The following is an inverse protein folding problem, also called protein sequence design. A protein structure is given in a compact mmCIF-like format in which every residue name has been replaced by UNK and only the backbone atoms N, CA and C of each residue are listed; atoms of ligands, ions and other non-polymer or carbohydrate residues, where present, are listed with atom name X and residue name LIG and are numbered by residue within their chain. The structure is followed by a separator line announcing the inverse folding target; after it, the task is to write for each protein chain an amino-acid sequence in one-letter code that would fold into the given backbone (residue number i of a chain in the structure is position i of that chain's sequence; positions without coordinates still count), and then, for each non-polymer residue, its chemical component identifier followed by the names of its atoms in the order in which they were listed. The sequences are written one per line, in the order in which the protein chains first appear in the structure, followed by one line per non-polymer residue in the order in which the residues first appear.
data_IF_938844602252
#
_entry.id   IF_938844602252
#
_cell.length_a   1.000
_cell.length_b   1.000
_cell.length_c   1.000
_cell.angle_alpha   90.00
_cell.angle_beta   90.00
_cell.angle_gamma   90.00
#
_symmetry.space_group_name_H-M   'P 1'
#
loop_
_entity.id
_entity.type
_entity.pdbx_description
1 polymer ?
#
# COMPACT_ATOMS: atom_id res chain seq x y z
N UNK A 1 -12.16 13.92 25.88
CA UNK A 1 -12.65 12.22 25.43
C UNK A 1 -11.50 11.51 26.90
N UNK A 2 -12.18 10.76 28.15
CA UNK A 2 -11.13 10.16 29.12
C UNK A 2 -10.31 9.02 28.20
N UNK A 3 -9.05 9.24 28.36
CA UNK A 3 -8.35 8.63 27.67
C UNK A 3 -7.89 7.26 28.88
N UNK A 4 -8.81 6.03 28.79
CA UNK A 4 -9.09 5.09 29.44
C UNK A 4 -7.49 4.48 29.24
N UNK A 5 -6.55 4.94 30.06
CA UNK A 5 -5.42 4.27 30.15
C UNK A 5 -5.35 2.54 30.67
N UNK A 6 -5.54 1.43 30.30
CA UNK A 6 -5.86 -0.21 30.27
C UNK A 6 -4.85 -0.16 31.47
N UNK A 7 -5.01 -0.89 32.63
CA UNK A 7 -3.64 -1.05 33.70
C UNK A 7 -3.41 -2.31 33.14
N UNK A 8 -1.84 -2.34 32.54
CA UNK A 8 -1.15 -3.05 31.86
C UNK A 8 -0.57 -4.02 32.76
N UNK A 9 -1.31 -5.23 32.79
CA UNK A 9 -0.57 -6.24 34.11
C UNK A 9 0.57 -6.38 33.58
N UNK A 10 1.50 -6.41 34.16
CA UNK A 10 3.00 -6.55 34.22
C UNK A 10 3.33 -7.98 34.44
N UNK A 11 4.29 -8.70 33.37
CA UNK A 11 4.65 -9.59 33.26
C UNK A 11 5.78 -10.00 34.64
N UNK A 12 5.57 -9.80 35.78
CA UNK A 12 5.85 -9.44 36.61
C UNK A 12 7.17 -10.67 37.26
N UNK A 13 7.22 -11.97 37.16
CA UNK A 13 7.42 -13.31 37.90
C UNK A 13 7.14 -14.66 37.14
N UNK A 14 7.18 -14.77 35.46
CA UNK A 14 7.66 -15.86 35.06
C UNK A 14 8.60 -16.17 34.63
N UNK A 15 9.25 -17.61 34.76
CA UNK A 15 10.61 -17.96 34.13
C UNK A 15 10.82 -17.73 32.78
N UNK A 16 9.42 -17.54 31.68
CA UNK A 16 9.50 -17.15 30.75
C UNK A 16 10.00 -16.02 30.36
N UNK A 17 9.74 -14.56 31.14
CA UNK A 17 10.10 -13.13 31.38
C UNK A 17 11.47 -12.81 30.33
N UNK A 18 12.31 -13.43 30.75
CA UNK A 18 13.19 -13.14 29.51
C UNK A 18 13.50 -13.76 28.05
N UNK A 19 12.73 -14.79 27.88
CA UNK A 19 12.20 -15.12 26.38
C UNK A 19 11.51 -14.14 26.20
N UNK A 20 10.00 -13.66 26.40
CA UNK A 20 9.46 -13.02 25.91
C UNK A 20 9.90 -11.55 25.79
N UNK A 21 10.86 -10.71 27.36
CA UNK A 21 11.85 -9.52 26.60
C UNK A 21 12.37 -9.86 25.39
N UNK A 22 13.37 -10.46 24.80
CA UNK A 22 13.89 -10.94 23.79
C UNK A 22 13.16 -10.41 22.71
N UNK A 23 12.15 -11.45 22.73
CA UNK A 23 11.02 -11.59 21.66
C UNK A 23 10.71 -9.88 21.06
N UNK A 24 9.93 -9.57 22.35
CA UNK A 24 9.61 -7.87 22.32
C UNK A 24 10.36 -6.83 21.70
N UNK A 25 11.98 -6.81 22.18
CA UNK A 25 13.18 -5.98 21.83
C UNK A 25 13.49 -6.90 20.33
N UNK A 26 13.35 -7.82 19.67
CA UNK A 26 13.96 -8.34 18.44
C UNK A 26 13.00 -7.54 17.39
N UNK A 27 11.26 -7.43 17.78
CA UNK A 27 9.93 -6.93 17.34
C UNK A 27 10.06 -5.88 16.84
N UNK A 28 10.79 -5.26 18.21
CA UNK A 28 10.81 -3.94 18.27
C UNK A 28 12.11 -2.82 17.10
N UNK A 29 13.72 -3.67 17.08
CA UNK A 29 14.32 -3.23 16.68
C UNK A 29 14.08 -2.82 15.38
N UNK A 30 14.78 -2.19 14.49
CA UNK A 30 14.56 -1.33 13.28
C UNK A 30 14.91 -2.55 12.69
N UNK A 31 15.26 -3.65 12.12
CA UNK A 31 15.38 -4.57 11.81
C UNK A 31 13.91 -5.56 11.71
N UNK A 32 13.44 -5.68 13.19
CA UNK A 32 11.93 -5.67 13.05
C UNK A 32 11.19 -5.70 12.37
N UNK A 33 11.03 -4.38 12.79
CA UNK A 33 10.39 -3.38 11.78
C UNK A 33 10.09 -3.39 10.51
N UNK A 34 11.54 -3.38 9.71
CA UNK A 34 11.71 -3.79 8.74
C UNK A 34 10.96 -4.81 8.06
N UNK A 35 11.34 -6.03 8.74
CA UNK A 35 10.69 -7.49 8.43
C UNK A 35 9.56 -7.88 8.77
N UNK A 36 8.78 -7.15 9.81
CA UNK A 36 7.56 -6.81 9.79
C UNK A 36 6.75 -6.67 8.21
N UNK A 37 7.56 -4.91 8.14
CA UNK A 37 6.48 -4.65 7.04
C UNK A 37 6.55 -5.34 5.97
N UNK A 38 7.77 -5.29 5.39
CA UNK A 38 8.03 -6.68 4.38
C UNK A 38 7.04 -7.89 4.26
N UNK A 39 6.68 -8.60 5.11
CA UNK A 39 6.36 -9.76 5.46
C UNK A 39 4.56 -9.97 5.40
N UNK A 40 4.29 -8.07 6.04
CA UNK A 40 2.75 -7.71 5.55
C UNK A 40 2.16 -7.61 4.10
N UNK A 41 3.68 -7.07 4.13
CA UNK A 41 3.33 -6.47 2.41
C UNK A 41 2.92 -8.12 1.01
N UNK A 42 3.97 -8.67 1.16
CA UNK A 42 4.20 -9.98 0.46
C UNK A 42 3.47 -11.11 0.93
N UNK A 43 3.65 -12.00 2.52
CA UNK A 43 3.30 -12.95 2.28
C UNK A 43 2.30 -13.61 3.03
N UNK A 44 1.80 -12.03 4.00
CA UNK A 44 0.45 -12.27 4.80
C UNK A 44 -0.45 -12.07 3.93
N UNK A 45 -0.88 -11.05 2.70
CA UNK A 45 -2.40 -11.53 1.66
C UNK A 45 -2.07 -12.67 1.34
N UNK A 46 -1.51 -13.34 1.23
CA UNK A 46 -1.36 -14.91 0.17
C UNK A 46 -1.85 -15.94 1.69
N UNK A 47 -1.30 -15.96 2.65
CA UNK A 47 -1.65 -16.80 4.00
C UNK A 47 -2.65 -16.50 4.15
N UNK A 48 -3.45 -15.56 4.54
CA UNK A 48 -4.46 -14.59 4.46
C UNK A 48 -5.71 -15.40 3.97
N UNK A 49 -5.82 -14.87 2.60
CA UNK A 49 -6.04 -15.63 1.63
C UNK A 49 -6.65 -17.02 1.30
N UNK A 50 -5.50 -17.78 1.85
CA UNK A 50 -5.44 -19.35 1.95
C UNK A 50 -6.16 -19.75 2.90
N UNK A 51 -6.02 -18.79 4.23
CA UNK A 51 -6.91 -19.38 5.47
C UNK A 51 -8.53 -19.18 5.34
N UNK A 52 -8.60 -18.15 4.89
CA UNK A 52 -10.23 -17.81 4.74
C UNK A 52 -10.84 -18.44 3.42
N UNK A 53 -10.24 -18.24 2.22
CA UNK A 53 -10.88 -18.50 0.99
C UNK A 53 -10.76 -20.21 0.31
N UNK A 54 -8.91 -20.21 0.84
CA UNK A 54 -8.52 -21.52 0.18
C UNK A 54 -8.88 -22.77 1.53
N UNK A 55 -9.73 -22.83 2.24
CA UNK A 55 -9.93 -24.23 3.12
C UNK A 55 -8.66 -24.67 3.92
N UNK A 56 -7.60 -23.68 4.42
CA UNK A 56 -6.72 -24.03 5.01
C UNK A 56 -6.27 -23.76 6.52
N UNK A 57 -7.98 -23.45 7.03
CA UNK A 57 -7.51 -23.92 8.70
C UNK A 57 -6.97 -25.23 9.03
N UNK A 58 -6.91 -25.90 8.55
CA UNK A 58 -6.67 -27.21 8.86
C UNK A 58 -5.69 -28.24 8.09
N UNK A 59 -4.46 -28.31 8.24
CA UNK A 59 -3.79 -29.22 7.39
C UNK A 59 -4.14 -30.58 7.56
N UNK A 60 -4.27 -31.74 6.79
CA UNK A 60 -5.14 -32.79 7.21
C UNK A 60 -3.62 -33.78 7.08
N UNK A 61 -2.33 -33.45 6.39
CA UNK A 61 -1.44 -34.64 6.38
C UNK A 61 -0.75 -34.71 8.26
N UNK A 62 -0.31 -35.52 8.30
CA UNK A 62 0.44 -36.21 9.56
C UNK A 62 1.97 -35.75 9.46
N UNK A 63 2.92 -35.28 10.32
CA UNK A 63 3.78 -34.83 10.25
C UNK A 63 4.50 -33.36 9.80
N UNK A 64 5.63 -33.29 10.66
CA UNK A 64 6.08 -31.16 10.16
C UNK A 64 6.63 -31.02 9.27
N UNK A 65 6.93 -31.97 8.53
CA UNK A 65 7.54 -31.87 6.64
C UNK A 65 6.81 -32.23 5.86
N UNK A 66 5.60 -32.85 6.10
CA UNK A 66 4.59 -32.65 5.33
C UNK A 66 3.54 -31.76 5.42
N UNK A 67 3.23 -31.07 5.95
CA UNK A 67 2.61 -29.82 6.82
C UNK A 67 3.49 -28.91 6.14
N UNK A 68 4.63 -28.88 6.24
CA UNK A 68 5.29 -27.43 5.72
C UNK A 68 5.36 -27.28 3.99
N UNK A 69 5.64 -28.80 3.48
CA UNK A 69 4.89 -28.74 1.81
C UNK A 69 3.98 -28.49 1.68
N UNK A 70 2.93 -28.87 2.05
CA UNK A 70 1.46 -28.42 1.85
C UNK A 70 1.20 -26.94 1.85
N UNK A 71 1.47 -26.41 2.82
CA UNK A 71 1.50 -24.96 2.89
C UNK A 71 1.74 -24.36 1.60
N UNK A 72 3.82 -25.06 1.50
CA UNK A 72 4.64 -24.05 0.46
C UNK A 72 3.95 -24.55 -1.30
N UNK A 73 3.36 -25.50 -0.71
CA UNK A 73 2.52 -26.02 -2.84
C UNK A 73 1.20 -25.03 -2.54
N UNK A 74 0.72 -24.79 -1.80
CA UNK A 74 -0.97 -23.61 -1.95
C UNK A 74 -0.38 -22.56 -1.65
N UNK A 75 0.45 -21.86 -1.16
CA UNK A 75 1.03 -20.77 -1.35
C UNK A 75 1.70 -20.18 -3.17
N UNK A 76 2.23 -21.24 -3.56
CA UNK A 76 2.77 -21.54 -4.61
C UNK A 76 1.68 -21.62 -5.99
N UNK A 77 1.08 -22.42 -6.03
CA UNK A 77 -0.78 -22.58 -6.40
C UNK A 77 -1.21 -21.20 -6.09
N UNK A 78 -1.20 -20.72 -5.46
CA UNK A 78 -2.11 -19.35 -5.33
C UNK A 78 -1.44 -18.11 -5.93
N UNK A 79 0.09 -18.35 -5.57
CA UNK A 79 0.69 -17.16 -6.53
C UNK A 79 0.65 -17.24 -8.01
N UNK A 80 1.14 -18.52 -8.73
CA UNK A 80 0.80 -18.50 -10.16
C UNK A 80 -1.04 -18.37 -10.43
N UNK A 81 -1.69 -18.58 -9.63
CA UNK A 81 -3.07 -18.18 -10.09
C UNK A 81 -3.49 -16.75 -10.25
N UNK A 82 -2.41 -15.83 -9.36
CA UNK A 82 -2.35 -14.54 -9.37
C UNK A 82 -1.58 -13.96 -10.55
N UNK A 83 -0.53 -14.82 -10.92
CA UNK A 83 0.19 -13.80 -11.98
C UNK A 83 -0.17 -14.19 -13.41
N UNK A 84 -0.98 -15.32 -13.30
CA UNK A 84 -2.00 -15.50 -14.64
C UNK A 84 -3.08 -14.66 -14.99
N UNK A 85 -3.71 -14.78 -13.93
CA UNK A 85 -4.61 -13.76 -13.84
C UNK A 85 -4.57 -11.72 -13.77
N UNK A 86 -2.84 -11.59 -13.63
CA UNK A 86 -2.33 -10.42 -14.10
C UNK A 86 -2.72 -9.79 -15.12
N UNK A 87 -3.53 -9.00 -15.32
CA UNK A 87 -3.41 -7.87 -16.62
C UNK A 87 -2.99 -6.98 -16.63
N UNK A 88 -1.87 -7.02 -17.33
CA UNK A 88 -1.00 -5.53 -17.84
C UNK A 88 -1.63 -5.09 -18.04
N UNK A 89 -2.35 -3.85 -17.40
CA UNK A 89 -3.00 -2.25 -17.32
C UNK A 89 -1.82 -2.07 -18.29
N UNK A 90 -1.65 -1.94 -19.58
CA UNK A 90 -0.32 -1.29 -20.19
C UNK A 90 -0.10 0.30 -20.09
N UNK A 91 0.76 0.53 -19.15
CA UNK A 91 0.81 1.37 -18.75
C UNK A 91 1.26 2.74 -19.32
N UNK A 92 1.31 2.43 -20.54
CA UNK A 92 1.40 2.99 -22.02
C UNK A 92 0.25 3.79 -21.99
N UNK A 93 -0.88 2.56 -22.42
CA UNK A 93 -2.37 3.65 -22.61
C UNK A 93 -2.90 4.62 -21.41
N UNK A 94 -2.53 4.42 -20.25
CA UNK A 94 -2.98 5.09 -18.91
C UNK A 94 -1.93 6.80 -18.79
N UNK A 95 -0.88 6.02 -19.39
CA UNK A 95 0.32 7.37 -19.32
C UNK A 95 -0.21 8.38 -20.86
N UNK A 96 -0.54 7.59 -22.10
CA UNK A 96 -0.92 8.39 -23.25
C UNK A 96 -1.93 9.42 -22.98
N UNK A 97 -3.14 8.20 -21.68
CA UNK A 97 -5.12 9.40 -21.66
C UNK A 97 -3.99 10.71 -20.65
N UNK A 98 -3.13 10.31 -20.04
CA UNK A 98 -2.41 11.71 -19.04
C UNK A 98 -2.03 12.67 -19.96
N UNK A 99 -0.93 12.24 -20.73
CA UNK A 99 -0.50 12.97 -21.70
C UNK A 99 -1.52 14.02 -22.50
N UNK A 100 -2.39 13.01 -23.24
CA UNK A 100 -3.75 13.53 -23.96
C UNK A 100 -4.73 14.90 -23.20
N UNK A 101 -4.67 14.51 -21.85
CA UNK A 101 -5.20 15.55 -21.36
C UNK A 101 -4.72 16.77 -20.37
N UNK A 102 -3.28 16.54 -20.23
CA UNK A 102 -2.32 17.81 -20.22
C UNK A 102 -1.98 18.68 -21.33
N UNK A 103 -2.02 17.93 -22.82
CA UNK A 103 -2.12 18.46 -24.21
C UNK A 103 -3.37 19.61 -24.19
N UNK A 104 -4.50 18.66 -24.05
CA UNK A 104 -5.62 19.59 -23.98
C UNK A 104 -5.66 20.79 -23.05
N UNK A 105 -5.39 20.74 -22.20
CA UNK A 105 -5.56 21.96 -20.62
C UNK A 105 -4.57 22.79 -21.46
N UNK A 106 -3.15 22.39 -21.44
CA UNK A 106 -2.38 23.69 -22.64
C UNK A 106 -3.08 24.33 -23.36
N UNK A 107 -3.41 23.72 -24.08
CA UNK A 107 -4.06 24.09 -25.77
C UNK A 107 -5.13 24.86 -24.99
N UNK A 108 -6.31 24.91 -24.32
CA UNK A 108 -7.48 25.08 -24.19
C UNK A 108 -6.82 26.83 -22.76
N UNK A 109 -5.99 26.64 -22.40
CA UNK A 109 -5.21 27.52 -21.56
C UNK A 109 -5.03 28.82 -22.65
N UNK A 110 -4.16 28.04 -23.77
CA UNK A 110 -3.74 29.27 -24.76
C UNK A 110 -4.88 29.81 -25.31
N UNK A 111 -5.66 29.40 -25.95
CA UNK A 111 -7.30 29.73 -26.45
C UNK A 111 -7.37 30.56 -25.31
N UNK A 112 -7.63 30.33 -24.42
CA UNK A 112 -8.85 31.67 -23.25
C UNK A 112 -7.63 32.41 -23.26
N UNK A 113 -6.21 32.42 -23.04
CA UNK A 113 -5.17 33.99 -23.05
C UNK A 113 -5.52 34.50 -24.39
N UNK A 114 -5.55 33.89 -25.26
CA UNK A 114 -5.90 34.63 -26.66
C UNK A 114 -7.15 35.21 -26.90
N UNK A 115 -8.15 34.69 -26.33
CA UNK A 115 -9.87 35.15 -25.85
C UNK A 115 -9.66 36.92 -25.19
N UNK A 116 -9.10 36.40 -24.08
CA UNK A 116 -8.76 37.70 -23.24
C UNK A 116 -8.10 39.09 -23.61
N UNK A 117 -6.73 38.69 -24.65
CA UNK A 117 -6.16 39.40 -25.22
C UNK A 117 -6.79 40.05 -26.70
N UNK A 118 -7.60 39.57 -27.63
CA UNK A 118 -8.65 39.78 -28.31
C UNK A 118 -10.06 40.92 -28.04
N UNK A 119 -10.25 40.16 -26.54
CA UNK A 119 -11.33 41.20 -25.78
C UNK A 119 -10.87 42.74 -25.39
N UNK A 120 -10.86 44.08 -26.44
CA UNK A 120 -10.52 45.03 -25.69
C UNK A 120 -10.81 45.50 -24.74
N UNK A 121 -10.41 44.69 -23.04
CA UNK A 121 -11.16 44.87 -21.99
C UNK A 121 -9.82 45.17 -21.22
N UNK A 122 -8.47 46.02 -21.84
CA UNK A 122 -7.98 46.74 -21.09
C UNK A 122 -8.30 47.84 -21.02
N UNK A 123 -8.86 48.87 -19.66
CA UNK A 123 -9.64 50.33 -19.38
C UNK A 123 -8.14 50.70 -19.67
N UNK A 124 -8.21 51.69 -20.53
CA UNK A 124 -6.86 52.74 -21.42
C UNK A 124 -7.03 53.95 -20.24
N UNK A 125 -7.07 53.16 -18.95
CA UNK A 125 -7.10 54.64 -18.01
C UNK A 125 -6.46 54.35 -16.34
N UNK A 126 -5.95 53.09 -16.48
CA UNK A 126 -4.90 53.00 -15.28
C UNK A 126 -3.56 53.09 -15.18
N UNK A 127 -3.17 54.34 -16.02
CA UNK A 127 -1.35 54.38 -16.18
C UNK A 127 -1.64 55.69 -15.95
N UNK A 128 -2.68 56.73 -15.03
CA UNK A 128 -2.61 58.21 -14.67
C UNK A 128 -2.27 58.38 -13.26
N UNK A 129 -1.82 57.11 -12.08
CA UNK A 129 -2.41 57.60 -10.88
C UNK A 129 -0.84 56.52 -9.92
N UNK A 130 0.11 56.89 -11.14
CA UNK A 130 1.71 56.52 -10.08
C UNK A 130 2.87 57.68 -10.69
N UNK A 131 2.57 59.03 -10.70
CA UNK A 131 3.25 59.90 -10.59
C UNK A 131 3.36 61.03 -9.88
#
# INVERSE_FOLDING_TARGET
MKNTKQNTKELSTTVDKPYYDRAYERVHSIIGRRMKKLRSSTVEPVLGTLLDYGAMRKVRTRGLKLANNHVLLAAMAYNLKKLIKHQYHNSVVAVAKVTENLQNHISNLFVRERLFSNSNIFPRSTIAYYF
#
